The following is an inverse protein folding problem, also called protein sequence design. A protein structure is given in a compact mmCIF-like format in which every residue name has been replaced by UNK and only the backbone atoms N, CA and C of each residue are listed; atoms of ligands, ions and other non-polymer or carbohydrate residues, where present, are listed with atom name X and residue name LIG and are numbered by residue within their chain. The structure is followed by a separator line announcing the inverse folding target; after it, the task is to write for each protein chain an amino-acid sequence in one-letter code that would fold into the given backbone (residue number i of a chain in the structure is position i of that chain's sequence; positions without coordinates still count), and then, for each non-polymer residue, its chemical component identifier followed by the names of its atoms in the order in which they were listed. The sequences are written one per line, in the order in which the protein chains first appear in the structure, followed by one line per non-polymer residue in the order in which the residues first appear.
data_IF_141650066846
#
_entry.id   IF_141650066846
#
_cell.length_a   1.000
_cell.length_b   1.000
_cell.length_c   1.000
_cell.angle_alpha   90.00
_cell.angle_beta   90.00
_cell.angle_gamma   90.00
#
_symmetry.space_group_name_H-M   'P 1'
#
loop_
_entity.id
_entity.type
_entity.pdbx_description
1 polymer ?
#
# COMPACT_ATOMS: atom_id res chain seq x y z
N UNK A 1 -13.27 11.44 10.73
CA UNK A 1 -12.97 10.15 9.43
C UNK A 1 -11.60 10.35 9.68
N UNK A 2 -11.14 8.47 8.89
CA UNK A 2 -9.43 8.64 8.94
C UNK A 2 -9.36 7.53 7.58
N UNK A 3 -8.86 7.56 6.61
CA UNK A 3 -8.62 6.80 5.21
C UNK A 3 -7.26 6.12 5.81
N UNK A 4 -7.58 4.63 5.29
CA UNK A 4 -6.23 3.57 5.33
C UNK A 4 -5.86 3.47 3.85
N UNK A 5 -4.74 4.18 3.55
CA UNK A 5 -4.15 4.22 2.11
C UNK A 5 -3.99 2.35 1.42
N UNK A 6 -3.23 1.69 2.75
CA UNK A 6 -2.94 0.57 2.52
C UNK A 6 -3.26 -0.79 3.34
N UNK A 7 -3.84 -1.72 2.75
CA UNK A 7 -4.24 -2.72 3.72
C UNK A 7 -3.97 -4.03 2.42
N UNK A 8 -4.49 -5.35 2.86
CA UNK A 8 -4.43 -6.76 1.78
C UNK A 8 -5.71 -7.83 2.84
N UNK A 9 -6.51 -7.57 2.21
CA UNK A 9 -7.87 -8.71 2.40
C UNK A 9 -7.41 -9.68 2.45
N UNK A 10 -7.00 -10.11 1.16
CA UNK A 10 -6.44 -11.52 1.41
C UNK A 10 -6.03 -12.18 2.54
N UNK A 11 -4.73 -11.37 2.69
CA UNK A 11 -4.03 -11.86 4.62
C UNK A 11 -4.57 -11.62 4.97
N UNK A 12 -5.83 -10.78 5.64
CA UNK A 12 -6.84 -10.74 6.14
C UNK A 12 -7.61 -12.11 6.77
N UNK A 13 -8.12 -12.10 5.80
CA UNK A 13 -9.10 -13.06 5.36
C UNK A 13 -8.07 -14.62 5.80
N UNK A 14 -7.25 -14.97 5.42
CA UNK A 14 -6.32 -16.45 5.44
C UNK A 14 -6.34 -16.38 6.91
N UNK A 15 -5.93 -14.96 7.78
CA UNK A 15 -5.65 -15.38 8.99
C UNK A 15 -6.58 -15.19 10.33
N UNK A 16 -8.21 -14.51 9.65
CA UNK A 16 -9.51 -14.87 10.59
C UNK A 16 -9.85 -14.90 10.42
N UNK A 17 -10.59 -15.94 8.81
CA UNK A 17 -11.50 -16.46 8.32
C UNK A 17 -12.76 -14.92 7.49
N UNK A 18 -13.59 -15.37 6.47
CA UNK A 18 -14.34 -14.15 6.16
C UNK A 18 -15.53 -13.70 7.82
N UNK A 19 -15.95 -14.00 8.44
CA UNK A 19 -16.74 -13.53 9.49
C UNK A 19 -16.61 -12.79 9.94
N UNK A 20 -14.78 -13.29 10.84
CA UNK A 20 -14.47 -11.71 11.69
C UNK A 20 -13.78 -10.97 10.67
N UNK A 21 -13.31 -11.43 9.42
CA UNK A 21 -13.11 -9.85 8.95
C UNK A 21 -14.51 -8.89 8.22
N UNK A 22 -15.85 -9.55 8.26
CA UNK A 22 -16.52 -8.79 7.91
C UNK A 22 -17.03 -7.86 9.65
N UNK A 23 -16.97 -8.59 10.89
CA UNK A 23 -16.50 -7.73 11.84
C UNK A 23 -15.27 -6.71 11.38
N UNK A 24 -14.42 -7.04 11.29
CA UNK A 24 -13.21 -6.00 11.08
C UNK A 24 -13.63 -4.71 10.32
N UNK A 25 -14.23 -5.01 8.95
CA UNK A 25 -14.44 -4.19 8.17
C UNK A 25 -15.67 -3.30 8.49
N UNK A 26 -16.79 -3.70 9.25
CA UNK A 26 -17.68 -3.60 10.03
C UNK A 26 -17.04 -1.94 11.11
N UNK A 27 -16.73 -2.71 11.86
CA UNK A 27 -15.54 -1.40 12.83
C UNK A 27 -14.98 -0.65 12.09
N UNK A 28 -14.32 -0.83 10.74
CA UNK A 28 -13.67 0.48 10.49
C UNK A 28 -14.60 1.11 9.99
N UNK A 29 -15.65 0.73 8.96
CA UNK A 29 -16.94 1.52 8.68
C UNK A 29 -17.51 2.47 9.66
N UNK A 30 -17.09 2.07 11.26
CA UNK A 30 -17.54 3.08 11.78
C UNK A 30 -16.94 4.48 11.91
N UNK A 31 -15.92 4.02 11.71
CA UNK A 31 -14.44 5.48 11.28
C UNK A 31 -15.08 6.57 10.19
N UNK A 32 -16.46 6.06 9.20
CA UNK A 32 -16.60 6.54 8.19
C UNK A 32 -15.76 6.97 7.08
N UNK A 33 -14.45 5.90 6.85
CA UNK A 33 -13.45 6.48 6.31
C UNK A 33 -13.68 7.12 4.89
N UNK A 34 -13.18 8.24 4.50
CA UNK A 34 -13.29 8.70 2.84
C UNK A 34 -12.30 7.56 1.99
N UNK A 35 -11.31 7.12 2.24
CA UNK A 35 -10.67 6.29 1.34
C UNK A 35 -10.00 4.79 2.06
N UNK A 36 -9.99 3.74 1.72
CA UNK A 36 -9.67 2.86 2.02
C UNK A 36 -8.72 1.52 0.84
N UNK A 37 -7.50 1.46 0.42
CA UNK A 37 -7.11 0.82 -0.71
C UNK A 37 -6.41 -0.71 -0.22
N UNK A 38 -7.63 -1.76 -0.60
CA UNK A 38 -6.77 -3.27 -1.06
C UNK A 38 -5.61 -3.47 -1.59
N UNK A 39 -4.46 -3.92 -1.39
CA UNK A 39 -3.34 -4.10 -2.29
C UNK A 39 -3.33 -5.40 -2.97
N UNK A 40 -3.12 -5.49 -4.49
CA UNK A 40 -2.83 -6.44 -4.99
C UNK A 40 -1.44 -6.89 -5.07
N UNK A 41 -1.05 -8.09 -4.87
CA UNK A 41 0.34 -9.19 -4.12
C UNK A 41 0.50 -9.78 -5.45
N UNK A 42 -0.16 -10.26 -6.87
CA UNK A 42 -0.14 -11.75 -7.88
C UNK A 42 -1.14 -10.81 -9.16
N UNK A 43 0.04 -11.27 -10.37
CA UNK A 43 -1.05 -10.52 -11.62
C UNK A 43 -2.11 -10.36 -11.68
N UNK A 44 -3.53 -11.66 -10.95
CA UNK A 44 -4.25 -11.22 -11.33
C UNK A 44 -5.37 -11.78 -9.83
N UNK A 45 -5.22 -12.12 -8.79
CA UNK A 45 -5.66 -11.57 -7.48
C UNK A 45 -7.08 -10.82 -7.48
N UNK A 46 -7.33 -9.62 -8.16
CA UNK A 46 -8.27 -8.07 -7.77
C UNK A 46 -9.51 -9.07 -8.22
N UNK A 47 -9.70 -10.17 -9.07
CA UNK A 47 -10.95 -11.29 -9.62
C UNK A 47 -11.54 -11.81 -7.50
N UNK A 48 -10.80 -12.38 -7.19
CA UNK A 48 -10.65 -12.78 -5.78
C UNK A 48 -11.11 -11.83 -4.75
N UNK A 49 -10.35 -11.02 -5.04
CA UNK A 49 -10.30 -9.72 -3.38
C UNK A 49 -11.61 -9.22 -3.60
N UNK A 50 -11.74 -8.57 -5.19
CA UNK A 50 -13.04 -7.96 -5.23
C UNK A 50 -14.49 -8.74 -4.80
N UNK A 51 -14.41 -10.00 -5.37
CA UNK A 51 -15.65 -10.90 -4.51
C UNK A 51 -15.61 -11.39 -3.23
N UNK A 52 -14.27 -11.46 -2.43
CA UNK A 52 -14.40 -11.46 -1.83
C UNK A 52 -14.91 -10.44 -0.17
N UNK A 53 -14.05 -9.19 -0.60
CA UNK A 53 -14.53 -7.93 -0.25
C UNK A 53 -15.84 -7.80 -0.26
N UNK A 54 -16.83 -8.30 -1.60
CA UNK A 54 -17.75 -8.05 -1.43
C UNK A 54 -19.09 -8.88 -0.76
N UNK A 55 -18.07 -9.98 -0.20
CA UNK A 55 -18.85 -11.02 0.53
C UNK A 55 -19.10 -10.32 1.51
N UNK A 56 -17.55 -10.02 2.40
CA UNK A 56 -17.51 -9.71 3.31
C UNK A 56 -18.53 -8.40 3.95
N UNK A 57 -18.55 -7.40 3.25
CA UNK A 57 -19.41 -6.25 3.12
C UNK A 57 -20.89 -6.64 3.17
N UNK A 58 -21.57 -7.67 2.14
CA UNK A 58 -22.84 -8.07 2.28
C UNK A 58 -23.17 -9.02 3.63
N UNK A 59 -22.21 -9.50 4.26
CA UNK A 59 -21.91 -10.15 5.55
C UNK A 59 -22.88 -8.96 6.90
N UNK A 60 -22.67 -7.91 6.01
CA UNK A 60 -22.71 -6.58 7.43
C UNK A 60 -24.36 -6.48 7.37
N UNK A 61 -25.22 -6.47 8.91
CA UNK A 61 -26.37 -6.41 8.60
C UNK A 61 -26.69 -4.55 8.44
N UNK A 62 -25.41 -3.91 9.07
CA UNK A 62 -25.78 -2.11 8.88
C UNK A 62 -25.80 -1.91 7.62
N UNK A 63 -26.94 -1.64 6.84
CA UNK A 63 -26.68 -0.82 5.47
C UNK A 63 -26.23 -0.17 4.89
N UNK A 64 -25.49 1.01 6.00
CA UNK A 64 -25.21 2.64 5.70
C UNK A 64 -23.80 2.27 5.85
N UNK A 65 -23.36 0.83 6.73
CA UNK A 65 -21.48 0.56 7.08
C UNK A 65 -21.45 0.03 5.33
N UNK A 66 -22.39 -0.93 5.04
CA UNK A 66 -21.97 -1.30 3.89
C UNK A 66 -21.88 -0.04 2.49
N UNK A 67 -22.68 0.83 2.51
CA UNK A 67 -23.00 1.71 1.71
C UNK A 67 -21.31 2.67 1.93
N UNK A 68 -21.09 2.77 2.85
CA UNK A 68 -19.73 3.60 3.36
C UNK A 68 -18.54 2.37 2.82
N UNK A 69 -18.66 1.26 3.41
CA UNK A 69 -17.36 0.79 2.57
C UNK A 69 -17.54 0.47 1.25
N UNK A 70 -18.71 0.02 0.32
CA UNK A 70 -18.37 0.22 -1.08
C UNK A 70 -18.02 1.48 -1.74
N UNK A 71 -18.57 2.72 -1.69
CA UNK A 71 -17.80 3.84 -1.40
C UNK A 71 -16.34 4.12 -1.17
N UNK A 72 -15.66 3.87 -0.16
CA UNK A 72 -14.45 4.01 0.11
C UNK A 72 -13.51 3.12 -0.11
N UNK A 73 -14.05 1.57 -0.55
CA UNK A 73 -12.80 0.72 -1.08
C UNK A 73 -12.06 1.11 -2.39
N UNK A 74 -11.07 1.04 -2.59
CA UNK A 74 -10.41 1.23 -4.17
C UNK A 74 -9.45 -0.19 -3.84
N UNK A 75 -8.78 -0.50 -5.16
CA UNK A 75 -8.10 -1.52 -5.56
C UNK A 75 -6.95 -1.07 -6.11
N UNK A 76 -5.61 -2.15 -5.83
CA UNK A 76 -4.32 -2.05 -6.60
C UNK A 76 -4.73 -3.02 -7.23
N UNK A 77 -3.91 -3.36 -8.04
CA UNK A 77 -3.08 -4.12 -9.10
C UNK A 77 -1.46 -4.56 -9.09
N UNK A 78 -0.58 -5.36 -8.40
CA UNK A 78 0.59 -5.09 -8.50
C UNK A 78 0.93 -7.05 -8.88
N UNK A 79 2.34 -6.96 -8.86
CA UNK A 79 2.91 -7.77 -8.29
C UNK A 79 4.44 -7.49 -7.63
N UNK A 80 4.32 -8.26 -6.46
CA UNK A 80 5.32 -8.21 -5.55
C UNK A 80 6.82 -8.86 -6.00
N UNK A 81 7.60 -8.64 -5.53
CA UNK A 81 8.93 -9.26 -6.10
C UNK A 81 9.49 -10.51 -5.56
N UNK A 82 8.78 -11.22 -5.58
CA UNK A 82 9.62 -13.14 -5.15
C UNK A 82 10.51 -13.67 -6.33
N UNK A 83 10.40 -14.66 -6.06
CA UNK A 83 11.74 -15.13 -7.18
C UNK A 83 10.98 -15.68 -8.05
N UNK A 84 9.59 -16.49 -7.58
CA UNK A 84 8.79 -16.57 -9.13
C UNK A 84 8.27 -15.36 -9.93
N UNK A 85 8.25 -14.40 -9.63
CA UNK A 85 7.73 -13.34 -10.24
C UNK A 85 8.68 -12.74 -10.29
N UNK A 86 9.90 -12.59 -10.14
CA UNK A 86 10.84 -11.89 -10.83
C UNK A 86 11.85 -13.07 -12.41
N UNK A 87 11.44 -14.27 -11.90
CA UNK A 87 12.17 -15.24 -13.38
C UNK A 87 11.09 -15.33 -13.96
N UNK A 88 9.31 -15.10 -14.24
CA UNK A 88 8.05 -15.18 -14.56
C UNK A 88 8.31 -13.85 -15.19
N UNK A 89 8.93 -12.37 -15.26
CA UNK A 89 8.43 -11.09 -15.05
C UNK A 89 7.52 -10.49 -15.90
N UNK A 90 8.39 -11.20 -17.23
CA UNK A 90 7.78 -10.61 -19.02
C UNK A 90 6.23 -10.99 -18.99
N UNK A 91 5.72 -12.42 -18.47
CA UNK A 91 4.63 -13.23 -18.65
C UNK A 91 3.45 -12.47 -17.84
N UNK A 92 4.35 -12.19 -16.85
CA UNK A 92 2.96 -11.72 -15.02
C UNK A 92 2.86 -10.65 -15.50
N UNK A 93 3.88 -9.50 -16.10
CA UNK A 93 3.27 -8.20 -16.66
C UNK A 93 2.27 -7.80 -17.66
N UNK A 94 2.20 -8.74 -18.87
CA UNK A 94 1.63 -9.07 -19.66
C UNK A 94 -0.02 -9.43 -19.16
N UNK A 95 0.01 -10.62 -18.57
CA UNK A 95 -1.03 -10.77 -17.44
C UNK A 95 -1.55 -9.84 -16.49
N UNK A 96 -1.10 -8.78 -15.78
CA UNK A 96 -1.08 -8.08 -15.48
C UNK A 96 -1.82 -6.93 -16.30
N UNK A 97 -1.29 -6.27 -17.10
CA UNK A 97 -2.04 -5.22 -18.52
C UNK A 97 -3.35 -6.07 -18.25
N UNK A 98 -3.54 -6.98 -19.25
CA UNK A 98 -4.56 -7.65 -19.95
C UNK A 98 -5.41 -7.91 -18.30
N UNK A 99 -5.54 -8.40 -17.04
CA UNK A 99 -6.19 -8.45 -15.99
C UNK A 99 -6.72 -7.10 -15.62
N UNK A 100 -5.71 -6.11 -15.77
CA UNK A 100 -6.14 -4.90 -15.50
C UNK A 100 -7.11 -4.21 -16.61
N UNK A 101 -7.17 -4.65 -17.36
CA UNK A 101 -8.02 -4.32 -18.84
C UNK A 101 -9.01 -5.22 -18.51
N UNK A 102 -9.14 -6.15 -18.54
CA UNK A 102 -10.87 -6.80 -17.84
C UNK A 102 -11.59 -6.45 -17.26
N UNK A 103 -10.73 -6.34 -16.13
CA UNK A 103 -11.68 -6.29 -14.98
C UNK A 103 -12.12 -5.05 -14.67
N UNK A 104 -11.20 -3.44 -14.81
CA UNK A 104 -11.73 -2.33 -15.42
C UNK A 104 -13.32 -2.18 -16.84
N UNK A 105 -13.25 -3.29 -17.58
CA UNK A 105 -14.22 -3.17 -18.68
C UNK A 105 -15.18 -4.42 -18.14
N UNK A 106 -15.13 -4.84 -16.66
CA UNK A 106 -16.07 -5.74 -16.54
C UNK A 106 -17.74 -5.05 -15.97
N UNK A 107 -18.49 -6.33 -15.26
CA UNK A 107 -19.72 -5.92 -14.63
C UNK A 107 -19.23 -5.69 -13.22
N UNK A 108 -18.19 -5.85 -12.71
CA UNK A 108 -17.42 -5.96 -11.37
C UNK A 108 -18.21 -5.02 -10.43
N UNK A 109 -18.67 -4.81 -9.38
CA UNK A 109 -19.18 -4.03 -8.50
C UNK A 109 -18.13 -2.48 -8.24
N UNK A 110 -17.19 -3.26 -7.94
CA UNK A 110 -15.28 -2.41 -8.23
C UNK A 110 -14.88 -2.10 -9.18
N UNK A 111 -15.15 -2.13 -10.73
CA UNK A 111 -14.27 -2.45 -11.39
C UNK A 111 -13.75 -0.89 -12.29
N UNK A 112 -14.67 0.32 -11.62
CA UNK A 112 -14.01 1.18 -11.47
C UNK A 112 -13.12 1.96 -10.34
N UNK A 113 -13.17 0.98 -9.38
CA UNK A 113 -12.49 1.03 -8.15
C UNK A 113 -10.95 0.96 -8.08
N UNK A 114 -10.59 0.42 -9.25
CA UNK A 114 -9.02 -0.35 -9.60
C UNK A 114 -8.67 0.98 -10.44
N UNK A 115 -7.45 1.63 -8.80
CA UNK A 115 -6.67 3.58 -9.60
C UNK A 115 -5.48 2.98 -9.23
N UNK A 116 -4.63 1.92 -9.29
CA UNK A 116 -3.48 1.72 -8.85
C UNK A 116 -2.84 0.66 -9.22
N UNK A 117 -1.49 0.82 -9.61
CA UNK A 117 -0.44 -0.60 -9.89
C UNK A 117 0.14 -0.55 -8.61
N UNK A 118 0.44 -1.75 -8.05
CA UNK A 118 1.24 -2.04 -6.89
C UNK A 118 0.53 -2.53 -5.84
N UNK A 119 1.71 -2.84 -4.71
CA UNK A 119 2.86 -2.50 -4.53
C UNK A 119 3.56 -2.95 -5.89
N UNK A 120 4.45 -2.62 -6.21
CA UNK A 120 5.18 -2.78 -6.94
C UNK A 120 7.11 -2.22 -6.62
N UNK A 121 8.23 -3.13 -6.84
CA UNK A 121 9.32 -2.57 -6.54
C UNK A 121 10.28 -3.44 -6.54
N UNK A 122 11.32 -3.03 -5.26
CA UNK A 122 12.49 -3.94 -4.76
C UNK A 122 12.06 -4.09 -2.81
N UNK A 123 13.03 -5.73 -2.83
CA UNK A 123 12.47 -6.06 -1.30
C UNK A 123 13.59 -6.96 -1.23
N UNK A 124 14.70 -5.74 -0.40
CA UNK A 124 16.12 -6.60 -0.23
C UNK A 124 16.21 -7.41 0.86
N UNK A 125 14.93 -7.57 1.93
CA UNK A 125 14.91 -7.59 3.06
C UNK A 125 14.63 -10.19 3.05
N UNK A 126 15.48 -10.27 2.35
CA UNK A 126 14.86 -11.71 1.81
C UNK A 126 15.60 -12.97 2.62
N UNK A 127 16.44 -12.08 3.99
CA UNK A 127 16.95 -12.63 4.91
C UNK A 127 16.64 -13.11 5.97
N UNK A 128 15.02 -12.30 6.29
CA UNK A 128 14.39 -12.15 7.33
C UNK A 128 13.64 -13.61 7.23
N UNK A 129 14.00 -15.01 7.67
CA UNK A 129 14.12 -16.57 7.69
C UNK A 129 12.56 -16.46 7.80
N UNK A 130 11.46 -15.75 8.49
CA UNK A 130 10.21 -15.49 8.99
C UNK A 130 9.14 -15.35 8.58
N UNK A 131 9.53 -14.62 7.22
CA UNK A 131 8.54 -14.50 6.06
C UNK A 131 8.53 -15.22 5.03
N UNK A 132 7.26 -16.22 5.65
CA UNK A 132 6.50 -17.30 4.49
C UNK A 132 7.82 -17.54 3.08
N UNK A 133 7.97 -18.76 3.27
CA UNK A 133 8.69 -19.80 2.23
C UNK A 133 9.71 -19.20 1.35
N UNK A 134 10.28 -17.98 1.88
CA UNK A 134 11.53 -17.02 0.95
C UNK A 134 12.45 -17.68 1.23
N UNK A 135 12.75 -18.95 2.13
CA UNK A 135 14.19 -19.10 2.70
C UNK A 135 15.12 -19.94 1.73
N UNK A 136 14.46 -20.37 0.66
CA UNK A 136 15.75 -20.53 -0.46
C UNK A 136 16.14 -19.60 -2.09
N UNK A 137 15.52 -17.81 -1.54
CA UNK A 137 15.43 -17.10 -2.65
C UNK A 137 16.98 -16.88 -2.65
N UNK A 138 17.54 -17.07 -3.53
CA UNK A 138 19.20 -16.92 -4.16
C UNK A 138 19.26 -15.33 -4.44
N UNK A 139 19.63 -15.01 -3.64
CA UNK A 139 19.88 -13.09 -3.59
C UNK A 139 21.07 -12.95 -4.66
N UNK A 140 21.00 -12.96 -5.89
CA UNK A 140 22.91 -12.52 -6.57
C UNK A 140 22.74 -11.25 -7.16
N UNK A 141 23.71 -10.80 -7.94
CA UNK A 141 23.41 -9.84 -8.35
C UNK A 141 22.40 -10.26 -9.64
N UNK A 142 21.98 -11.12 -10.13
CA UNK A 142 21.13 -11.67 -11.41
C UNK A 142 19.88 -10.98 -11.15
N UNK A 143 19.46 -11.76 -9.62
CA UNK A 143 18.15 -11.55 -9.00
C UNK A 143 17.93 -10.28 -8.92
N UNK A 144 18.86 -9.57 -8.49
CA UNK A 144 18.99 -8.17 -8.52
C UNK A 144 18.33 -6.95 -9.37
N UNK A 145 18.87 -7.58 -10.97
CA UNK A 145 18.92 -6.97 -11.87
C UNK A 145 17.98 -7.72 -12.68
N UNK A 146 17.21 -8.37 -12.27
CA UNK A 146 15.77 -9.02 -12.95
C UNK A 146 14.85 -8.40 -11.95
N UNK A 147 14.81 -8.07 -10.37
CA UNK A 147 13.56 -7.26 -9.36
C UNK A 147 13.80 -6.41 -10.29
N UNK A 148 14.66 -6.08 -10.58
CA UNK A 148 15.09 -4.34 -10.84
C UNK A 148 13.83 -4.03 -12.72
N UNK A 149 14.33 -5.00 -13.71
CA UNK A 149 13.66 -5.50 -14.81
C UNK A 149 11.98 -5.23 -14.49
N UNK A 150 11.54 -6.30 -13.46
CA UNK A 150 9.92 -6.36 -13.01
C UNK A 150 9.52 -4.98 -12.50
N UNK A 151 9.87 -4.48 -11.93
CA UNK A 151 10.12 -3.27 -11.17
C UNK A 151 9.32 -2.14 -12.10
N UNK A 152 10.47 -2.09 -13.36
CA UNK A 152 10.49 -1.55 -14.23
C UNK A 152 9.42 -1.23 -15.33
N UNK A 153 9.15 -2.93 -15.61
CA UNK A 153 8.62 -3.12 -16.84
C UNK A 153 6.88 -2.67 -15.43
N UNK A 154 6.39 -2.55 -14.48
CA UNK A 154 5.12 -2.15 -13.89
C UNK A 154 5.18 -0.83 -13.32
N UNK A 155 5.88 0.34 -13.35
CA UNK A 155 6.57 1.11 -14.00
C UNK A 155 5.86 1.92 -15.10
N UNK A 156 6.23 0.96 -16.07
CA UNK A 156 5.91 1.43 -17.73
C UNK A 156 4.81 0.83 -17.67
N UNK A 157 4.12 0.34 -16.96
CA UNK A 157 2.75 -0.40 -17.34
C UNK A 157 2.04 0.95 -16.52
N UNK A 158 2.32 1.68 -15.39
CA UNK A 158 1.50 2.62 -14.87
C UNK A 158 1.99 3.79 -15.79
N UNK A 159 3.03 4.10 -16.42
CA UNK A 159 2.95 5.09 -17.62
C UNK A 159 1.94 4.94 -18.58
N UNK A 160 2.13 3.96 -19.40
CA UNK A 160 0.92 3.16 -20.55
C UNK A 160 -0.11 3.82 -20.02
N UNK A 161 -0.44 3.68 -19.03
CA UNK A 161 -2.18 3.09 -18.24
C UNK A 161 -3.02 4.98 -17.84
N UNK A 162 -1.76 5.67 -17.42
CA UNK A 162 -1.66 6.93 -16.35
C UNK A 162 -2.40 6.97 -15.61
N UNK A 163 -2.07 5.34 -14.95
CA UNK A 163 -2.42 4.84 -13.59
C UNK A 163 -1.15 5.43 -12.39
N UNK A 164 -1.35 5.92 -11.01
CA UNK A 164 -0.35 5.82 -10.44
C UNK A 164 -0.30 4.71 -9.62
N UNK A 165 1.53 4.66 -9.54
CA UNK A 165 2.48 3.59 -8.60
C UNK A 165 2.09 3.90 -7.51
N UNK A 166 2.28 2.69 -6.32
CA UNK A 166 2.59 2.30 -5.08
C UNK A 166 4.00 1.35 -5.27
N UNK A 167 4.76 2.36 -4.87
CA UNK A 167 6.28 1.26 -4.43
C UNK A 167 6.49 0.58 -3.27
N UNK A 168 6.78 -0.21 -3.41
CA UNK A 168 7.22 -0.89 -2.51
C UNK A 168 8.93 -0.75 -2.64
N UNK A 169 9.53 -0.50 -1.35
CA UNK A 169 11.01 -0.18 -1.57
C UNK A 169 11.44 -0.26 -0.14
N UNK A 170 12.40 -1.61 0.04
CA UNK A 170 12.28 -2.41 1.02
C UNK A 170 14.35 -2.71 0.83
N UNK A 171 15.07 -1.93 1.91
CA UNK A 171 16.48 -2.06 1.86
C UNK A 171 17.12 -2.21 0.48
N UNK A 172 16.11 -1.60 -0.58
CA UNK A 172 16.79 -1.51 -2.03
C UNK A 172 16.67 0.09 -2.64
N UNK A 173 16.84 0.92 -1.84
CA UNK A 173 16.88 2.67 -2.12
C UNK A 173 17.90 2.73 -3.23
N UNK A 174 19.21 2.20 -3.74
CA UNK A 174 19.63 2.52 -5.01
C UNK A 174 19.20 2.08 -5.89
N UNK A 175 18.71 0.90 -5.86
CA UNK A 175 17.84 -0.20 -7.18
C UNK A 175 16.99 0.79 -7.77
N UNK A 176 16.27 1.13 -6.35
CA UNK A 176 14.88 1.81 -6.63
C UNK A 176 14.79 3.31 -7.26
N UNK A 177 15.56 3.55 -7.00
CA UNK A 177 16.43 4.96 -7.26
C UNK A 177 16.88 5.25 -8.91
N UNK A 178 17.70 3.91 -9.21
CA UNK A 178 18.11 3.67 -10.85
C UNK A 178 16.44 3.49 -11.73
N UNK A 179 16.22 2.41 -11.20
CA UNK A 179 14.43 2.31 -11.75
C UNK A 179 14.21 4.04 -11.91
N UNK A 180 13.68 4.57 -11.12
CA UNK A 180 12.52 5.48 -10.95
C UNK A 180 13.39 6.53 -12.25
N UNK A 181 14.89 7.18 -12.13
CA UNK A 181 15.68 7.76 -13.06
C UNK A 181 15.39 7.66 -14.29
N UNK A 182 15.31 5.80 -14.40
CA UNK A 182 15.28 5.57 -16.06
C UNK A 182 14.07 5.55 -16.51
N UNK A 183 12.87 5.28 -16.16
CA UNK A 183 11.51 4.98 -16.13
C UNK A 183 11.12 6.25 -16.59
N UNK A 184 10.83 7.19 -15.69
CA UNK A 184 10.80 9.00 -15.17
C UNK A 184 9.25 8.88 -15.19
N UNK A 185 8.44 7.83 -14.92
CA UNK A 185 7.23 7.83 -14.27
C UNK A 185 7.06 8.26 -12.89
N UNK A 186 6.91 9.37 -12.52
CA UNK A 186 7.12 9.81 -10.72
C UNK A 186 5.07 10.33 -10.55
N UNK A 187 4.50 9.26 -10.82
CA UNK A 187 3.32 9.55 -10.08
C UNK A 187 2.49 8.55 -9.02
N UNK A 188 2.77 8.67 -7.92
CA UNK A 188 2.20 8.04 -6.82
C UNK A 188 2.61 7.74 -5.49
N UNK A 189 2.47 7.34 -5.07
CA UNK A 189 3.67 6.67 -3.24
C UNK A 189 4.29 5.72 -3.05
N UNK A 190 5.21 5.79 -2.23
CA UNK A 190 6.09 4.87 -1.64
C UNK A 190 5.73 4.35 -0.51
N UNK A 191 4.95 3.40 -0.16
CA UNK A 191 4.30 2.86 0.62
C UNK A 191 5.32 2.23 1.87
N UNK A 192 5.24 2.37 2.96
CA UNK A 192 5.65 2.02 4.06
C UNK A 192 7.20 2.57 4.15
N UNK A 193 7.58 3.68 3.95
CA UNK A 193 8.73 4.48 4.31
C UNK A 193 9.47 4.22 5.50
N UNK A 194 10.85 4.23 5.08
CA UNK A 194 11.07 3.54 6.69
C UNK A 194 13.17 4.19 6.09
N UNK A 195 13.23 4.72 5.15
CA UNK A 195 14.53 5.43 5.12
C UNK A 195 15.02 6.48 5.36
N UNK A 196 16.20 7.20 5.33
CA UNK A 196 16.85 8.29 5.88
C UNK A 196 15.51 9.42 5.46
N UNK A 197 16.58 10.99 5.81
CA UNK A 197 15.95 12.26 5.27
C UNK A 197 16.31 12.68 3.85
N UNK A 198 18.04 11.71 3.68
CA UNK A 198 18.27 12.15 2.35
C UNK A 198 18.23 11.49 1.60
N UNK A 199 17.15 10.05 1.58
CA UNK A 199 16.38 9.26 0.92
C UNK A 199 15.10 9.52 0.69
N UNK A 200 14.44 10.04 1.52
CA UNK A 200 13.38 11.20 1.31
C UNK A 200 13.05 11.91 0.56
N UNK A 201 13.93 13.28 0.67
CA UNK A 201 14.76 14.29 -0.48
C UNK A 201 14.54 13.69 -1.89
N UNK A 202 15.04 12.44 -2.25
CA UNK A 202 14.75 12.15 -3.45
C UNK A 202 13.47 11.86 -4.10
N UNK A 203 12.84 10.75 -2.84
CA UNK A 203 11.16 10.93 -3.48
C UNK A 203 10.75 12.14 -3.73
N UNK A 204 10.60 12.91 -2.76
CA UNK A 204 10.02 14.26 -2.76
C UNK A 204 10.14 15.26 -3.93
N UNK A 205 11.60 14.90 -4.18
CA UNK A 205 12.33 15.99 -5.66
C UNK A 205 11.48 15.16 -6.92
N UNK A 206 11.50 14.34 -6.45
CA UNK A 206 10.48 13.52 -8.10
C UNK A 206 8.98 13.43 -7.83
N UNK A 207 8.75 14.30 -6.93
CA UNK A 207 6.92 14.65 -6.69
C UNK A 207 6.03 13.08 -5.92
N UNK A 208 7.37 12.22 -5.51
CA UNK A 208 6.35 10.85 -5.06
C UNK A 208 5.61 11.36 -3.44
N UNK A 209 4.51 10.70 -3.43
CA UNK A 209 3.86 11.23 -1.97
C UNK A 209 4.04 9.77 -1.42
N UNK A 210 4.82 10.28 0.06
CA UNK A 210 5.21 8.93 1.21
C UNK A 210 4.24 8.77 2.22
N UNK A 211 4.19 7.52 2.04
CA UNK A 211 3.09 7.07 3.05
C UNK A 211 4.13 6.48 4.22
N UNK A 212 3.07 6.63 5.77
CA UNK A 212 3.44 5.89 7.17
C UNK A 212 2.77 5.12 7.61
N UNK A 213 3.18 3.37 8.31
CA UNK A 213 2.45 2.97 8.49
C UNK A 213 2.79 2.71 10.11
N UNK A 214 2.63 1.66 10.81
CA UNK A 214 2.51 1.52 12.26
C UNK A 214 3.95 1.19 13.03
N UNK A 215 4.53 0.96 11.65
CA UNK A 215 6.20 1.34 11.93
C UNK A 215 6.95 2.39 12.76
N UNK A 216 6.10 3.81 12.59
CA UNK A 216 6.69 4.71 12.67
C UNK A 216 6.47 4.82 14.25
N UNK A 217 5.74 4.13 15.05
CA UNK A 217 5.27 4.21 16.13
C UNK A 217 6.48 3.58 16.78
N UNK A 218 7.53 2.88 16.62
CA UNK A 218 8.04 1.52 17.27
C UNK A 218 9.55 2.56 17.86
N UNK A 219 9.60 3.27 18.74
CA UNK A 219 10.72 3.65 19.70
C UNK A 219 11.54 2.31 19.82
N UNK A 220 12.78 2.88 19.69
CA UNK A 220 14.19 1.52 19.26
C UNK A 220 14.49 0.68 18.73
N UNK A 221 13.98 1.28 17.34
CA UNK A 221 14.24 0.62 15.81
C UNK A 221 15.65 1.07 16.01
N UNK A 222 16.89 0.66 15.09
CA UNK A 222 17.55 1.64 14.99
C UNK A 222 17.27 2.89 14.01
N UNK A 223 16.64 3.04 13.34
CA UNK A 223 16.33 4.00 12.33
C UNK A 223 14.74 4.69 12.68
N UNK A 224 14.50 4.52 14.08
CA UNK A 224 13.75 5.10 14.54
C UNK A 224 13.57 6.30 14.62
N UNK A 225 14.53 7.43 14.94
CA UNK A 225 14.85 9.24 14.86
C UNK A 225 14.59 9.53 13.42
N UNK A 226 15.41 8.68 12.20
CA UNK A 226 15.47 8.88 10.86
C UNK A 226 13.86 9.04 10.58
N UNK A 227 12.95 8.08 10.96
CA UNK A 227 11.51 8.05 10.72
C UNK A 227 10.81 9.25 11.17
N UNK A 228 10.71 9.99 12.55
CA UNK A 228 10.43 11.03 13.18
C UNK A 228 10.77 12.05 12.50
N UNK A 229 12.16 12.21 11.76
CA UNK A 229 12.19 13.18 11.08
C UNK A 229 11.97 13.32 9.64
N UNK A 230 11.70 12.17 9.28
CA UNK A 230 10.72 11.93 8.12
C UNK A 230 9.68 12.55 7.71
N UNK A 231 8.81 12.35 8.83
CA UNK A 231 7.92 12.50 9.21
C UNK A 231 7.26 13.97 9.86
N UNK A 232 8.25 14.22 10.15
CA UNK A 232 8.55 15.89 10.35
C UNK A 232 8.94 16.95 9.16
N UNK A 233 9.83 15.81 8.27
CA UNK A 233 10.22 16.87 6.78
C UNK A 233 9.15 16.82 5.72
N UNK A 234 8.35 15.63 5.72
CA UNK A 234 7.34 15.85 4.33
C UNK A 234 6.32 16.81 4.61
N UNK A 235 6.47 17.07 3.29
CA UNK A 235 5.11 18.30 3.52
C UNK A 235 3.94 18.50 3.70
N UNK A 236 3.48 18.97 3.95
CA UNK A 236 1.70 18.56 4.00
C UNK A 236 1.24 17.86 2.80
N UNK A 237 1.43 18.35 1.80
CA UNK A 237 0.70 18.38 0.35
C UNK A 237 1.24 16.85 0.17
N UNK A 238 2.09 16.43 0.73
CA UNK A 238 3.08 15.08 0.01
C UNK A 238 2.69 13.89 1.19
N UNK A 239 2.17 14.16 2.63
CA UNK A 239 2.00 12.71 3.85
C UNK A 239 0.77 11.94 3.09
N UNK A 240 1.14 10.64 3.32
CA UNK A 240 -0.03 9.60 3.33
C UNK A 240 -0.12 8.64 4.38
N UNK A 241 -1.02 8.59 5.12
CA UNK A 241 -0.78 7.01 6.07
C UNK A 241 -1.95 6.17 6.06
N UNK A 242 -1.12 4.87 6.26
CA UNK A 242 -2.09 3.53 5.91
C UNK A 242 -1.69 2.63 7.18
N UNK A 243 -2.63 1.26 7.34
CA UNK A 243 -1.74 0.54 8.36
C UNK A 243 -1.02 -0.47 7.65
N UNK A 244 -0.83 -0.61 6.34
CA UNK A 244 -0.44 -2.26 6.26
C UNK A 244 -0.56 -3.08 6.23
N UNK A 245 -2.19 -3.18 6.91
CA UNK A 245 -2.49 -4.71 7.91
C UNK A 245 -3.08 -5.67 6.99
N UNK A 246 -2.47 -6.67 7.24
CA UNK A 246 -2.52 -7.36 8.87
C UNK A 246 -1.23 -7.10 9.54
N UNK A 247 -0.35 -6.26 9.08
CA UNK A 247 1.50 -6.32 9.28
C UNK A 247 1.33 -4.83 10.18
N UNK A 248 2.61 -4.85 10.84
CA UNK A 248 2.83 -3.59 11.29
C UNK A 248 1.59 -2.94 12.28
N UNK A 249 1.39 -3.72 13.11
CA UNK A 249 0.25 -2.95 14.27
C UNK A 249 1.32 -2.04 15.28
N UNK A 250 0.78 -0.98 15.35
CA UNK A 250 0.95 0.20 15.86
C UNK A 250 0.83 0.14 17.41
N UNK A 251 1.90 0.62 18.22
CA UNK A 251 1.18 0.95 19.82
C UNK A 251 0.57 1.70 20.12
N UNK A 252 -0.28 1.02 20.71
CA UNK A 252 -0.16 0.32 21.46
C UNK A 252 0.07 -1.19 21.65
N UNK A 253 -0.76 -1.97 19.91
CA UNK A 253 -1.40 -2.92 19.41
C UNK A 253 -0.23 -3.36 18.81
N UNK A 254 1.12 -3.30 19.14
CA UNK A 254 2.08 -4.11 18.59
C UNK A 254 2.33 -5.99 18.71
N UNK A 255 1.67 -6.12 19.31
CA UNK A 255 1.59 -7.82 19.97
C UNK A 255 0.07 -8.60 19.28
N UNK A 256 -0.86 -7.82 19.22
CA UNK A 256 -1.81 -8.37 18.00
C UNK A 256 -1.67 -7.82 16.62
N UNK A 257 -2.66 -8.81 15.97
CA UNK A 257 -2.53 -8.27 14.18
C UNK A 257 -3.19 -7.23 14.14
N UNK A 258 -2.30 -6.61 12.91
CA UNK A 258 -3.07 -5.50 12.76
C UNK A 258 -4.48 -5.30 11.74
N UNK A 259 -5.34 -4.22 12.20
CA UNK A 259 -6.25 -3.73 11.19
C UNK A 259 -6.45 -2.98 10.81
N UNK A 260 -7.44 -2.18 9.34
CA UNK A 260 -7.37 -1.54 8.95
C UNK A 260 -8.02 0.06 10.23
N UNK A 261 -8.76 -0.72 10.80
CA UNK A 261 -9.38 0.51 12.15
C UNK A 261 -7.63 1.35 12.80
N UNK A 262 -7.09 0.32 12.96
CA UNK A 262 -5.42 1.08 13.66
C UNK A 262 -4.99 1.69 13.25
N UNK A 263 -5.40 2.24 12.19
CA UNK A 263 -4.88 3.45 11.11
C UNK A 263 -4.94 4.89 12.24
N UNK A 264 -6.41 4.85 13.02
CA UNK A 264 -6.43 5.61 14.40
C UNK A 264 -5.22 6.12 15.08
N UNK A 265 -4.45 4.88 15.18
CA UNK A 265 -3.38 5.15 16.48
C UNK A 265 -2.15 5.99 15.53
N UNK A 266 -1.98 5.40 14.28
CA UNK A 266 -0.91 6.32 13.61
C UNK A 266 -1.08 7.67 13.52
N UNK A 267 -2.70 7.79 12.93
CA UNK A 267 -3.01 9.50 12.93
C UNK A 267 -2.70 10.33 14.23
N UNK A 268 -3.16 9.50 15.51
CA UNK A 268 -2.90 10.04 16.49
C UNK A 268 -1.43 10.67 17.29
N UNK A 269 -0.52 9.83 16.61
CA UNK A 269 0.81 9.55 17.15
C UNK A 269 1.51 10.21 15.69
N UNK A 270 1.21 10.38 14.16
CA UNK A 270 2.34 11.72 13.33
C UNK A 270 1.43 12.88 13.86
N UNK A 271 0.39 13.00 14.24
CA UNK A 271 -0.65 14.38 14.55
C UNK A 271 0.41 15.43 15.68
N UNK A 272 0.65 14.12 16.94
CA UNK A 272 1.57 14.44 18.03
C UNK A 272 2.80 15.04 17.65
N UNK A 273 3.66 14.40 16.50
CA UNK A 273 5.03 14.58 16.42
C UNK A 273 4.78 15.97 15.40
N UNK A 274 3.87 16.31 14.69
CA UNK A 274 3.72 17.56 13.80
C UNK A 274 3.45 18.21 14.36
N UNK A 275 2.72 18.46 15.61
CA UNK A 275 1.95 19.78 16.28
C UNK A 275 0.98 20.04 15.56
N UNK A 276 0.52 19.16 15.33
CA UNK A 276 -0.98 19.58 14.38
C UNK A 276 -2.37 18.59 14.84
N UNK A 277 -3.54 19.47 14.92
CA UNK A 277 -4.57 18.28 15.37
C UNK A 277 -4.77 17.50 14.56
N UNK A 278 -5.23 16.11 15.24
CA UNK A 278 -5.37 14.88 14.28
C UNK A 278 -6.56 14.49 13.54
N UNK A 279 -7.67 15.67 13.58
CA UNK A 279 -8.50 16.03 12.56
C UNK A 279 -8.29 16.84 10.42
N UNK A 280 -7.23 17.82 11.31
CA UNK A 280 -6.71 18.59 10.05
C UNK A 280 -5.34 17.90 9.18
N UNK A 281 -4.98 17.16 10.23
CA UNK A 281 -4.33 15.67 9.37
C UNK A 281 -5.04 15.22 8.68
N UNK A 282 -5.75 13.96 9.21
CA UNK A 282 -6.92 13.24 8.35
C UNK A 282 -7.00 14.14 7.22
N UNK A 283 -7.78 15.77 7.42
CA UNK A 283 -8.14 16.42 5.82
C UNK A 283 -7.45 16.80 5.33
N UNK A 284 -6.07 16.32 5.60
CA UNK A 284 -5.32 17.03 4.60
C UNK A 284 -4.38 15.35 4.02
N UNK A 285 -4.51 14.54 4.33
CA UNK A 285 -4.61 13.35 3.67
C UNK A 285 -5.44 13.15 2.74
N UNK A 286 -6.56 12.92 3.39
CA UNK A 286 -8.02 12.48 2.38
C UNK A 286 -7.57 13.72 1.03
N UNK A 287 -7.16 15.17 1.27
CA UNK A 287 -6.51 16.00 -0.04
C UNK A 287 -6.13 15.57 -1.35
N UNK A 288 -4.95 14.56 -0.28
CA UNK A 288 -3.77 14.45 -0.74
C UNK A 288 -4.15 12.87 -1.79
N UNK A 289 -5.31 12.63 -1.25
CA UNK A 289 -5.38 11.09 -2.13
C UNK A 289 -6.28 11.24 -3.19
N UNK A 290 -7.24 12.68 -3.04
CA UNK A 290 -8.31 13.15 -3.72
C UNK A 290 -7.26 13.75 -5.21
N UNK A 291 -6.47 14.51 -4.71
CA UNK A 291 -5.24 15.11 -5.48
C UNK A 291 -4.45 13.99 -6.47
N UNK A 292 -3.99 12.58 -5.82
CA UNK A 292 -3.21 11.88 -6.56
C UNK A 292 -3.96 11.11 -7.56
N UNK A 293 -5.44 10.41 -7.05
CA UNK A 293 -6.22 9.51 -8.30
C UNK A 293 -7.14 10.52 -8.61
N UNK A 294 -7.60 11.62 -8.36
CA UNK A 294 -8.43 12.42 -8.86
C UNK A 294 -9.42 12.12 -8.46
N UNK A 295 -10.19 12.11 -7.38
CA UNK A 295 -11.17 11.76 -6.92
C UNK A 295 -11.76 12.67 -6.86
N UNK A 296 -13.36 13.13 -6.71
CA UNK A 296 -14.41 14.08 -6.44
C UNK A 296 -14.92 13.74 -4.75
#
# INVERSE_FOLDING_TARGET
MYSDFLFNINQIIEENGLDETSNILSRFAGNRPFFALDSGITCNDIWERSKKILQCIEAIEDEDKQRILKSAIHFSAGIMPDYDSVENRFSLVENLENTIKDFKNSNDPFASRLIAIGPCGVDHDWESVEYEGRIHDYFDTQTIREEKDLFALQLTLGKKLDIPCIIHSRRGFSETADVLKAVKWNKGVVHGFAYSQSELEFFLNLGWYISFCGTVTYSGKKNFQDMIDAVNYVPKDRIIIETDSPYYAPIPLKCVRNEPLYVNYIYEYIASKRGVPKHKLSETVDKNIQKLFGLE
#
